data_IF_403875522445
#
_entry.id   IF_403875522445
#
_cell.length_a   1.000
_cell.length_b   1.000
_cell.length_c   1.000
_cell.angle_alpha   90.00
_cell.angle_beta   90.00
_cell.angle_gamma   90.00
#
_symmetry.space_group_name_H-M   'P 1'
#
loop_
_entity.id
_entity.type
_entity.pdbx_description
1 polymer ?
#
# COMPACT_ATOMS: atom_id res chain seq x y z
N UNK A 1 21.94 -16.20 8.73
CA UNK A 1 21.85 -17.13 8.00
C UNK A 1 20.24 -17.16 8.16
N UNK A 2 19.52 -16.92 7.40
CA UNK A 2 18.11 -16.42 6.97
C UNK A 2 17.51 -17.59 6.93
N UNK A 3 16.67 -18.42 7.61
CA UNK A 3 16.01 -19.46 7.83
C UNK A 3 14.38 -18.96 7.52
N UNK A 4 14.46 -18.59 5.89
CA UNK A 4 13.72 -18.61 5.18
C UNK A 4 13.05 -20.37 5.06
N UNK A 5 11.87 -20.57 4.95
CA UNK A 5 11.37 -21.97 4.93
C UNK A 5 11.36 -21.82 3.25
N UNK A 6 11.56 -23.24 2.42
CA UNK A 6 12.33 -23.89 0.83
C UNK A 6 10.74 -23.29 0.29
N UNK A 7 10.37 -22.51 -0.96
CA UNK A 7 9.20 -21.77 -1.05
C UNK A 7 8.65 -23.64 -1.26
N UNK A 8 7.44 -23.65 -1.12
CA UNK A 8 6.31 -24.37 -1.63
C UNK A 8 6.70 -24.70 -2.89
N UNK A 9 6.63 -26.42 -3.63
CA UNK A 9 7.19 -26.99 -4.46
C UNK A 9 6.13 -25.66 -6.01
N UNK A 10 6.10 -25.09 -6.77
CA UNK A 10 5.25 -24.10 -7.22
C UNK A 10 4.26 -25.38 -8.45
N UNK A 11 2.75 -25.06 -8.01
CA UNK A 11 2.31 -25.93 -8.73
C UNK A 11 2.47 -26.42 -10.47
N UNK A 12 1.79 -27.53 -10.66
CA UNK A 12 2.62 -28.20 -12.20
C UNK A 12 2.42 -27.28 -12.55
N UNK A 13 1.12 -26.40 -12.96
CA UNK A 13 0.79 -25.43 -13.79
C UNK A 13 1.76 -24.21 -13.83
N UNK A 14 2.39 -23.69 -12.73
CA UNK A 14 3.63 -22.32 -12.75
C UNK A 14 4.54 -23.04 -13.15
N UNK A 15 5.54 -24.63 -13.22
CA UNK A 15 6.72 -24.89 -13.91
C UNK A 15 6.19 -25.10 -15.10
N UNK A 16 4.51 -25.47 -15.30
CA UNK A 16 4.54 -25.41 -16.91
C UNK A 16 4.73 -24.25 -17.69
N UNK A 17 4.35 -23.03 -16.92
CA UNK A 17 4.02 -21.58 -17.56
C UNK A 17 5.18 -20.99 -17.51
N UNK A 18 6.72 -21.40 -16.92
CA UNK A 18 8.19 -20.66 -17.46
C UNK A 18 8.72 -21.30 -18.87
N UNK A 19 8.02 -22.24 -19.53
CA UNK A 19 8.01 -22.61 -20.71
C UNK A 19 6.92 -22.07 -22.24
N UNK A 20 5.36 -21.95 -21.02
CA UNK A 20 4.36 -21.88 -21.74
C UNK A 20 4.31 -20.55 -22.07
N UNK A 21 4.61 -19.22 -20.78
CA UNK A 21 4.57 -18.09 -20.99
C UNK A 21 5.90 -17.50 -22.27
N UNK A 22 6.94 -17.99 -22.42
CA UNK A 22 6.89 -17.51 -23.92
C UNK A 22 7.13 -18.11 -25.03
N UNK A 23 6.30 -19.32 -25.35
CA UNK A 23 5.84 -20.36 -26.00
C UNK A 23 4.16 -19.70 -26.44
N UNK A 24 3.46 -18.98 -25.81
CA UNK A 24 2.18 -18.46 -26.16
C UNK A 24 2.68 -17.25 -26.80
N UNK A 25 3.80 -16.79 -25.39
CA UNK A 25 3.84 -15.17 -26.66
C UNK A 25 4.39 -14.88 -27.58
N UNK A 26 5.29 -15.85 -27.61
CA UNK A 26 6.09 -16.24 -29.40
C UNK A 26 5.30 -16.71 -30.61
N UNK A 27 3.63 -16.95 -29.91
CA UNK A 27 2.82 -17.55 -31.01
C UNK A 27 1.72 -16.28 -30.76
N UNK A 28 1.17 -15.42 -29.88
CA UNK A 28 0.50 -14.04 -30.26
C UNK A 28 1.13 -13.63 -31.18
N UNK A 29 2.98 -12.91 -31.30
CA UNK A 29 3.49 -12.23 -31.89
C UNK A 29 3.55 -13.20 -33.35
N UNK A 30 3.77 -14.09 -33.44
CA UNK A 30 3.26 -14.19 -34.65
C UNK A 30 2.25 -14.59 -35.36
N UNK A 31 1.53 -14.55 -34.56
CA UNK A 31 -0.09 -14.41 -35.20
C UNK A 31 -0.28 -13.12 -35.37
N UNK A 32 -0.03 -12.03 -34.61
CA UNK A 32 0.13 -10.40 -35.11
C UNK A 32 0.94 -10.49 -35.94
N UNK A 33 2.00 -10.81 -37.07
CA UNK A 33 2.84 -10.27 -37.70
C UNK A 33 1.95 -11.26 -39.06
N UNK A 34 1.47 -12.98 -39.09
CA UNK A 34 0.69 -13.44 -40.08
C UNK A 34 -0.59 -12.92 -40.57
N UNK A 35 -1.65 -12.85 -39.34
CA UNK A 35 -2.96 -12.61 -39.63
C UNK A 35 -3.01 -11.22 -39.99
N UNK A 36 -2.53 -10.28 -38.80
CA UNK A 36 -2.55 -8.62 -39.05
C UNK A 36 -1.97 -7.92 -39.82
N UNK A 37 -0.76 -8.29 -40.32
CA UNK A 37 0.12 -7.87 -40.68
C UNK A 37 1.29 -6.72 -40.05
N UNK A 38 1.33 -6.51 -38.85
CA UNK A 38 1.76 -5.55 -37.62
C UNK A 38 2.94 -5.44 -37.96
N UNK A 39 3.21 -4.12 -37.21
CA UNK A 39 4.68 -3.99 -38.10
C UNK A 39 5.82 -4.70 -36.61
N UNK A 40 6.84 -4.95 -36.52
CA UNK A 40 7.74 -5.72 -35.98
C UNK A 40 7.75 -5.53 -34.42
N UNK A 41 8.36 -4.37 -34.30
CA UNK A 41 7.47 -3.77 -32.60
C UNK A 41 6.63 -4.00 -31.99
N UNK A 42 5.72 -3.54 -32.79
CA UNK A 42 3.98 -3.92 -32.21
C UNK A 42 3.60 -5.38 -31.83
N UNK A 43 4.10 -6.83 -32.90
CA UNK A 43 4.06 -7.77 -32.76
C UNK A 43 5.12 -8.50 -31.59
N UNK A 44 6.45 -7.90 -31.37
CA UNK A 44 7.03 -8.07 -30.16
C UNK A 44 6.88 -7.60 -28.83
N UNK A 45 6.12 -6.42 -29.03
CA UNK A 45 5.14 -6.00 -27.80
C UNK A 45 4.25 -6.94 -27.30
N UNK A 46 3.23 -7.06 -28.76
CA UNK A 46 2.33 -7.97 -28.02
C UNK A 46 2.65 -9.51 -27.01
N UNK A 47 3.78 -10.24 -27.75
CA UNK A 47 4.35 -11.24 -27.35
C UNK A 47 5.47 -10.95 -25.82
N UNK A 48 5.79 -9.81 -25.73
CA UNK A 48 5.85 -9.83 -24.39
C UNK A 48 4.72 -9.51 -23.32
N UNK A 49 3.85 -8.70 -23.30
CA UNK A 49 2.51 -8.25 -23.38
C UNK A 49 2.54 -9.69 -22.60
N UNK A 50 2.12 -10.65 -23.80
CA UNK A 50 1.27 -12.28 -23.31
C UNK A 50 2.12 -13.00 -22.37
N UNK A 51 3.69 -12.36 -22.58
CA UNK A 51 4.38 -13.07 -21.64
C UNK A 51 4.68 -12.98 -20.21
N UNK A 52 3.88 -11.28 -20.21
CA UNK A 52 4.17 -11.05 -18.74
C UNK A 52 2.63 -11.31 -17.97
N UNK A 53 1.74 -11.38 -18.70
CA UNK A 53 0.14 -11.34 -18.33
C UNK A 53 0.22 -12.91 -17.58
N UNK A 54 0.65 -13.85 -18.92
CA UNK A 54 0.55 -15.33 -18.23
C UNK A 54 1.69 -15.96 -16.94
N UNK A 55 2.83 -15.18 -16.87
CA UNK A 55 3.45 -15.04 -15.58
C UNK A 55 3.21 -14.53 -14.40
N UNK A 56 2.19 -13.35 -14.88
CA UNK A 56 1.68 -12.14 -13.11
C UNK A 56 0.24 -13.18 -13.12
N UNK A 57 -0.36 -14.23 -13.89
CA UNK A 57 -1.41 -14.84 -13.60
C UNK A 57 -1.26 -15.64 -13.11
N UNK A 58 -0.15 -17.07 -13.48
CA UNK A 58 0.36 -18.05 -12.83
C UNK A 58 1.43 -18.33 -11.81
N UNK A 59 2.32 -17.04 -11.41
CA UNK A 59 3.02 -16.88 -10.68
C UNK A 59 4.34 -17.63 -10.65
N UNK A 60 4.72 -17.54 -11.87
CA UNK A 60 6.33 -19.24 -12.33
C UNK A 60 7.26 -18.38 -11.49
N UNK A 61 7.56 -17.23 -11.44
CA UNK A 61 8.34 -16.28 -11.08
C UNK A 61 7.90 -15.32 -10.13
N UNK A 62 8.45 -14.77 -9.25
CA UNK A 62 7.87 -13.28 -8.41
C UNK A 62 6.93 -12.58 -9.71
N UNK A 63 6.73 -11.65 -9.05
CA UNK A 63 5.75 -10.55 -9.62
C UNK A 63 6.57 -9.47 -10.03
N UNK A 64 7.82 -9.28 -9.23
CA UNK A 64 8.72 -8.03 -9.52
C UNK A 64 10.03 -8.75 -10.88
N UNK A 65 9.88 -10.08 -10.35
CA UNK A 65 11.23 -10.26 -11.66
C UNK A 65 10.26 -10.39 -13.26
N UNK A 66 9.20 -10.80 -12.66
CA UNK A 66 7.66 -11.33 -14.59
C UNK A 66 8.01 -9.58 -14.66
N UNK A 67 7.85 -8.25 -14.18
CA UNK A 67 8.46 -7.21 -14.08
C UNK A 67 9.35 -6.43 -14.74
N UNK A 68 10.71 -7.19 -14.41
CA UNK A 68 11.65 -6.74 -15.09
C UNK A 68 11.94 -7.53 -16.42
N UNK A 69 11.22 -8.06 -17.06
CA UNK A 69 11.41 -8.98 -17.98
C UNK A 69 11.02 -7.37 -19.37
N UNK A 70 9.80 -6.53 -19.66
CA UNK A 70 10.22 -5.78 -20.74
C UNK A 70 11.91 -4.70 -20.49
N UNK A 71 11.95 -4.31 -19.61
CA UNK A 71 13.01 -3.73 -19.22
C UNK A 71 14.29 -4.63 -19.97
N UNK A 72 14.48 -6.07 -20.18
CA UNK A 72 15.37 -6.62 -20.95
C UNK A 72 14.83 -6.66 -22.12
N UNK A 73 13.93 -7.35 -22.02
CA UNK A 73 13.20 -7.70 -23.78
C UNK A 73 13.26 -6.38 -24.62
N UNK A 74 12.75 -5.02 -24.16
CA UNK A 74 12.24 -4.25 -25.08
C UNK A 74 13.62 -3.39 -26.46
N UNK A 75 15.00 -3.62 -25.13
CA UNK A 75 16.31 -3.04 -26.24
C UNK A 75 16.29 -3.89 -26.93
N UNK A 76 16.38 -5.50 -26.33
CA UNK A 76 17.15 -6.42 -27.44
C UNK A 76 16.29 -6.42 -28.47
N UNK A 77 14.52 -6.44 -28.01
CA UNK A 77 13.95 -6.50 -29.98
C UNK A 77 13.76 -5.27 -30.45
N UNK A 78 14.48 -4.46 -30.45
CA UNK A 78 14.21 -3.11 -30.91
C UNK A 78 13.07 -2.29 -30.95
N UNK A 79 11.77 -2.66 -30.12
CA UNK A 79 10.72 -2.37 -29.32
C UNK A 79 11.02 -0.38 -28.72
N UNK A 80 11.49 -0.53 -27.69
CA UNK A 80 11.86 0.72 -27.12
C UNK A 80 13.21 1.09 -27.01
N UNK A 81 14.41 1.95 -26.57
CA UNK A 81 15.69 2.09 -26.32
C UNK A 81 15.39 1.99 -24.41
N UNK A 82 17.07 1.44 -24.09
CA UNK A 82 17.12 1.60 -23.15
C UNK A 82 17.13 2.72 -21.84
N UNK A 83 16.68 4.24 -22.60
CA UNK A 83 16.39 4.85 -21.78
C UNK A 83 15.35 5.20 -21.34
N UNK A 84 14.36 4.91 -23.06
CA UNK A 84 12.66 4.97 -22.65
C UNK A 84 12.73 4.03 -21.57
N UNK A 85 13.11 3.00 -21.63
CA UNK A 85 12.65 1.54 -20.77
C UNK A 85 12.70 2.13 -19.50
N UNK A 86 13.65 2.69 -19.41
CA UNK A 86 14.81 2.98 -17.89
C UNK A 86 14.04 4.43 -17.01
N UNK A 87 13.20 5.06 -18.34
CA UNK A 87 12.30 6.58 -17.47
C UNK A 87 10.98 5.96 -17.26
N UNK A 88 10.62 4.58 -17.79
CA UNK A 88 8.95 4.29 -17.11
C UNK A 88 9.50 3.14 -15.35
N UNK A 89 10.75 2.80 -15.38
CA UNK A 89 11.15 2.44 -14.02
C UNK A 89 11.33 3.72 -12.87
N UNK A 90 12.08 4.71 -13.47
CA UNK A 90 12.50 5.93 -12.60
C UNK A 90 10.60 6.74 -12.82
N UNK A 91 9.91 6.41 -13.19
CA UNK A 91 8.67 7.30 -13.06
C UNK A 91 8.10 7.72 -12.07
N UNK A 92 7.50 9.31 -11.35
CA UNK A 92 7.21 9.95 -10.39
C UNK A 92 6.70 8.96 -9.46
N UNK A 93 5.24 8.36 -9.77
CA UNK A 93 4.78 7.25 -8.84
C UNK A 93 5.72 6.56 -8.49
N UNK A 94 6.33 5.41 -8.74
CA UNK A 94 7.66 5.25 -8.52
C UNK A 94 8.29 4.96 -6.97
N UNK A 95 8.86 6.48 -7.40
CA UNK A 95 9.67 7.63 -6.10
C UNK A 95 8.50 7.58 -4.71
N UNK A 96 7.16 7.95 -5.93
CA UNK A 96 6.31 8.19 -4.19
C UNK A 96 5.99 7.24 -3.38
N UNK A 97 6.03 6.11 -4.28
CA UNK A 97 5.90 4.87 -3.45
C UNK A 97 6.80 4.16 -2.73
N UNK A 98 7.85 4.30 -3.01
CA UNK A 98 9.32 4.12 -1.94
C UNK A 98 9.03 5.25 -1.23
N UNK A 99 9.44 6.51 -1.28
CA UNK A 99 9.16 7.23 -0.65
C UNK A 99 7.90 6.86 1.06
N UNK A 100 7.06 6.49 0.45
CA UNK A 100 5.61 6.27 1.27
C UNK A 100 6.14 4.64 2.06
N UNK A 101 6.79 4.41 1.02
CA UNK A 101 7.21 2.85 2.29
C UNK A 101 8.48 3.44 3.32
N UNK A 102 8.95 4.27 2.62
CA UNK A 102 10.20 4.75 4.55
C UNK A 102 9.48 5.20 5.33
N UNK A 103 8.46 6.27 4.83
CA UNK A 103 7.78 6.82 5.89
C UNK A 103 7.00 5.47 6.78
N UNK A 104 6.23 4.32 6.04
CA UNK A 104 5.63 3.77 7.01
C UNK A 104 6.56 2.89 7.19
N UNK A 105 7.70 2.62 7.17
CA UNK A 105 8.74 2.24 8.10
C UNK A 105 9.32 2.77 8.98
N UNK A 106 9.50 4.23 8.53
CA UNK A 106 9.47 5.32 9.74
C UNK A 106 8.38 5.07 10.98
N UNK A 107 7.20 4.88 10.60
CA UNK A 107 6.00 4.61 11.89
C UNK A 107 5.89 3.06 12.53
N UNK A 108 6.53 1.87 11.80
CA UNK A 108 6.97 0.93 12.21
C UNK A 108 7.67 0.77 13.16
N UNK A 109 9.29 1.49 13.17
CA UNK A 109 10.20 1.57 13.99
C UNK A 109 10.12 1.83 15.10
N UNK A 110 9.64 3.47 15.16
CA UNK A 110 9.14 4.20 16.32
C UNK A 110 8.64 3.74 16.89
N UNK A 111 7.39 2.57 17.05
CA UNK A 111 6.14 2.29 17.03
C UNK A 111 4.88 3.02 17.39
N UNK A 112 5.19 4.44 16.57
CA UNK A 112 3.78 5.21 16.67
C UNK A 112 2.54 4.80 16.31
N UNK A 113 2.09 3.52 14.97
CA UNK A 113 1.33 3.17 14.58
C UNK A 113 0.60 2.01 15.62
N UNK A 114 1.40 1.87 16.97
CA UNK A 114 0.65 0.86 17.77
C UNK A 114 -0.22 1.87 18.36
N UNK A 115 0.46 2.92 18.85
CA UNK A 115 0.00 3.92 19.07
C UNK A 115 -1.68 4.31 18.91
N UNK A 116 -1.43 4.48 17.56
CA UNK A 116 -2.44 5.11 17.11
C UNK A 116 -3.69 4.23 16.85
N UNK A 117 -3.27 2.40 16.34
CA UNK A 117 -4.09 1.37 17.21
C UNK A 117 -4.79 1.47 18.03
N UNK A 118 -4.15 1.38 19.58
CA UNK A 118 -4.52 1.23 20.76
C UNK A 118 -5.65 2.25 21.26
N UNK A 119 -5.38 3.76 20.45
CA UNK A 119 -5.88 4.66 20.82
C UNK A 119 -7.43 4.95 20.05
N UNK A 120 -7.38 4.18 18.73
CA UNK A 120 -8.50 4.03 17.47
C UNK A 120 -9.39 2.99 18.71
N UNK A 121 -8.91 1.60 18.77
CA UNK A 121 -9.17 0.66 19.51
C UNK A 121 -9.98 1.34 20.71
N UNK A 122 -9.35 1.84 21.78
CA UNK A 122 -10.08 2.59 22.68
C UNK A 122 -11.65 3.60 22.43
N UNK A 123 -11.21 4.64 21.85
CA UNK A 123 -11.92 5.80 21.22
C UNK A 123 -13.12 5.08 20.64
N UNK A 124 -13.33 3.85 20.37
CA UNK A 124 -14.43 3.28 19.08
C UNK A 124 -15.02 1.84 19.72
N UNK A 125 -13.77 1.20 20.29
CA UNK A 125 -14.52 0.12 21.22
C UNK A 125 -14.45 -0.44 22.51
N UNK A 126 -15.10 0.40 23.24
CA UNK A 126 -14.67 0.29 24.52
C UNK A 126 -16.01 -0.48 25.33
N UNK A 127 -15.05 -1.55 26.09
CA UNK A 127 -15.67 -2.37 27.27
C UNK A 127 -16.93 -3.27 26.48
N UNK A 128 -17.18 -3.54 25.04
CA UNK A 128 -18.03 -4.24 24.74
C UNK A 128 -17.00 -5.27 23.18
N UNK A 129 -17.55 -6.00 23.34
CA UNK A 129 -16.71 -6.98 22.36
C UNK A 129 -17.26 -6.71 21.03
N UNK A 130 -18.50 -6.40 20.76
CA UNK A 130 -18.66 -5.88 19.57
C UNK A 130 -18.63 -4.68 18.83
N UNK A 131 -18.19 -3.89 19.74
CA UNK A 131 -17.41 -2.21 19.49
C UNK A 131 -15.97 -2.91 19.34
N UNK A 132 -15.72 -3.97 20.14
CA UNK A 132 -13.80 -3.89 19.89
C UNK A 132 -13.60 -4.30 18.67
N UNK A 133 -14.37 -5.14 17.91
CA UNK A 133 -14.44 -5.51 16.57
C UNK A 133 -14.27 -4.50 15.64
N UNK A 134 -15.36 -3.10 15.49
CA UNK A 134 -15.54 -2.23 14.64
C UNK A 134 -13.91 -1.03 15.48
N UNK A 135 -13.31 -1.33 16.54
CA UNK A 135 -12.12 -0.58 17.03
C UNK A 135 -11.01 -1.17 15.87
N UNK A 136 -11.15 -2.92 15.88
CA UNK A 136 -10.15 -2.79 14.90
C UNK A 136 -10.69 -2.60 13.41
N UNK A 137 -11.33 -2.88 13.12
CA UNK A 137 -11.92 -2.51 11.43
C UNK A 137 -11.26 -1.53 11.70
N UNK A 138 -11.78 -0.23 12.25
CA UNK A 138 -11.92 1.31 12.22
C UNK A 138 -9.75 1.33 11.83
N UNK A 139 -9.31 0.94 13.18
CA UNK A 139 -7.81 1.21 12.85
C UNK A 139 -6.88 0.66 12.09
N UNK A 140 -7.89 -0.30 11.36
CA UNK A 140 -6.85 -1.18 10.54
C UNK A 140 -6.70 -0.55 8.94
N UNK A 141 -8.57 0.02 9.20
CA UNK A 141 -8.62 0.88 7.71
C UNK A 141 -7.96 2.63 7.96
N UNK A 142 -7.76 3.20 8.83
CA UNK A 142 -7.24 4.28 9.38
C UNK A 142 -5.70 3.88 8.72
N UNK A 143 -5.19 2.94 9.60
CA UNK A 143 -3.65 2.49 9.24
C UNK A 143 -3.44 2.43 7.65
N UNK A 144 -4.06 1.51 6.94
CA UNK A 144 -4.12 0.90 5.72
C UNK A 144 -4.23 1.94 4.36
N UNK A 145 -4.89 3.36 4.79
CA UNK A 145 -5.02 4.52 4.36
C UNK A 145 -3.36 5.34 4.17
N UNK A 146 -2.23 4.66 4.72
CA UNK A 146 -1.19 5.25 4.34
C UNK A 146 -0.18 4.09 4.56
N UNK A 147 -0.55 2.95 5.22
CA UNK A 147 0.50 2.08 4.82
C UNK A 147 -0.43 1.39 4.32
N UNK A 148 0.78 -0.22 3.61
CA UNK A 148 0.54 -0.98 2.90
C UNK A 148 -0.49 -2.14 4.03
N UNK A 149 -1.61 -3.06 2.84
CA UNK A 149 -2.72 -3.97 3.65
C UNK A 149 -1.63 -4.26 4.92
N UNK A 150 -1.24 -5.00 3.92
CA UNK A 150 -0.26 -6.32 4.09
C UNK A 150 0.67 -6.33 6.12
N UNK A 151 1.12 -4.89 5.77
CA UNK A 151 2.02 -4.15 6.54
C UNK A 151 1.04 -4.23 8.04
N UNK A 152 -0.01 -3.35 7.74
CA UNK A 152 -1.07 -3.12 8.01
C UNK A 152 -1.81 -4.15 9.44
N UNK A 153 -2.00 -5.34 8.60
CA UNK A 153 -2.30 -6.52 8.89
C UNK A 153 -1.52 -7.47 10.01
N UNK A 154 -0.45 -6.96 9.63
CA UNK A 154 0.71 -8.17 10.22
C UNK A 154 1.23 -7.33 11.70
N UNK A 155 1.56 -5.67 11.46
CA UNK A 155 1.72 -4.93 12.43
C UNK A 155 0.16 -5.05 13.80
N UNK A 156 -0.87 -5.42 13.24
CA UNK A 156 -2.24 -5.42 14.19
C UNK A 156 -2.02 -7.04 14.51
N UNK A 157 -1.67 -8.05 13.84
CA UNK A 157 -2.05 -9.69 14.41
C UNK A 157 -1.77 -9.57 16.00
N UNK A 158 -0.35 -9.35 16.37
CA UNK A 158 -0.05 -9.29 17.77
C UNK A 158 -1.02 -9.13 18.92
N UNK A 159 -1.34 -7.73 18.99
CA UNK A 159 -2.39 -6.80 19.39
C UNK A 159 -3.37 -7.60 19.49
N UNK A 160 -4.50 -7.92 18.60
CA UNK A 160 -5.25 -8.77 18.16
C UNK A 160 -5.53 -10.43 19.24
N UNK A 161 -4.25 -10.60 18.49
CA UNK A 161 -3.70 -12.14 19.36
C UNK A 161 -3.89 -12.04 20.88
N UNK A 162 -2.87 -10.77 21.25
CA UNK A 162 -3.17 -10.80 22.79
C UNK A 162 -4.91 -10.60 23.40
N UNK A 163 -5.34 -9.43 22.61
CA UNK A 163 -6.86 -9.40 22.86
C UNK A 163 -7.68 -10.51 22.48
N UNK A 164 -7.73 -11.66 22.19
CA UNK A 164 -8.19 -12.47 21.68
C UNK A 164 -7.75 -13.37 23.23
N UNK A 165 -6.57 -14.05 23.44
CA UNK A 165 -6.08 -14.58 24.73
C UNK A 165 -6.45 -13.80 25.99
N UNK A 166 -7.02 -12.77 26.12
CA UNK A 166 -7.61 -11.91 27.10
C UNK A 166 -9.17 -11.98 27.44
N UNK A 167 -9.42 -12.41 26.08
CA UNK A 167 -11.04 -12.11 25.95
C UNK A 167 -11.59 -14.06 26.56
N UNK A 168 -12.57 -13.72 27.45
CA UNK A 168 -13.17 -14.90 27.95
C UNK A 168 -13.98 -15.42 27.30
N UNK A 169 -14.44 -15.17 26.17
CA UNK A 169 -15.34 -16.08 24.97
C UNK A 169 -14.49 -16.11 23.65
N UNK A 170 -13.86 -17.46 22.62
CA UNK A 170 -14.03 -17.65 21.96
C UNK A 170 -14.71 -17.46 20.43
N UNK A 171 -15.93 -16.57 20.59
CA UNK A 171 -16.85 -15.76 20.10
C UNK A 171 -15.64 -14.81 19.11
N UNK A 172 -15.28 -14.08 20.06
CA UNK A 172 -14.69 -13.20 19.36
C UNK A 172 -13.52 -13.54 18.51
N UNK A 173 -12.58 -14.47 18.59
CA UNK A 173 -11.49 -14.79 17.70
C UNK A 173 -11.22 -14.89 16.44
N UNK A 174 -12.37 -15.47 15.88
CA UNK A 174 -12.73 -15.21 14.57
C UNK A 174 -13.28 -13.46 13.89
N UNK A 175 -14.10 -13.01 14.33
CA UNK A 175 -14.36 -11.68 14.38
C UNK A 175 -13.32 -10.73 14.38
N UNK A 176 -12.84 -10.78 15.12
CA UNK A 176 -11.13 -10.08 15.76
C UNK A 176 -9.95 -10.51 14.41
N UNK A 177 -9.77 -11.45 14.20
CA UNK A 177 -8.73 -12.06 13.44
C UNK A 177 -9.34 -11.48 11.78
N UNK A 178 -10.59 -11.62 11.73
CA UNK A 178 -11.23 -10.88 10.06
C UNK A 178 -10.89 -9.33 10.19
N UNK A 179 -11.56 -8.92 11.01
CA UNK A 179 -11.93 -7.57 11.02
C UNK A 179 -10.84 -6.74 10.63
N UNK A 180 -9.24 -7.40 10.98
CA UNK A 180 -8.15 -6.24 10.64
C UNK A 180 -7.52 -6.53 8.94
N UNK A 181 -7.52 -7.80 8.56
CA UNK A 181 -7.42 -7.53 6.98
C UNK A 181 -8.98 -7.30 6.18
N UNK A 182 -10.15 -7.52 6.24
CA UNK A 182 -10.93 -6.66 5.65
C UNK A 182 -11.01 -5.11 6.05
N UNK A 183 -10.41 -4.38 7.28
CA UNK A 183 -10.44 -3.34 7.57
C UNK A 183 -9.19 -2.40 6.53
N UNK A 184 -8.32 -3.48 6.87
CA UNK A 184 -6.94 -3.10 6.10
C UNK A 184 -7.15 -2.66 4.41
N UNK A 185 -7.92 -3.84 4.12
CA UNK A 185 -8.35 -4.17 2.58
C UNK A 185 -9.43 -2.74 1.86
N UNK A 186 -10.38 -2.51 3.00
CA UNK A 186 -11.71 -1.43 2.67
C UNK A 186 -10.09 -0.07 3.04
N UNK A 187 -9.43 0.16 4.07
CA UNK A 187 -8.93 1.36 4.06
C UNK A 187 -8.15 1.78 2.86
N UNK A 188 -7.33 0.63 2.97
CA UNK A 188 -6.25 1.13 1.19
C UNK A 188 -7.08 1.91 0.34
N UNK A 189 -8.37 1.41 -0.14
CA UNK A 189 -9.37 2.09 -0.95
C UNK A 189 -8.96 3.72 -0.64
N UNK A 190 -9.00 4.41 0.49
CA UNK A 190 -9.67 5.51 0.75
C UNK A 190 -8.51 6.90 0.49
N UNK A 191 -7.21 6.05 0.15
CA UNK A 191 -6.14 7.47 -0.43
C UNK A 191 -4.95 6.61 -1.62
N UNK A 192 -4.69 7.57 -2.33
CA UNK A 192 -3.82 7.34 -3.45
C UNK A 192 -2.55 6.79 -2.62
N UNK A 193 -2.29 6.29 -1.61
CA UNK A 193 -1.33 5.57 -1.43
C UNK A 193 -1.24 4.54 -0.74
N UNK A 194 -3.03 4.39 -0.04
CA UNK A 194 -3.14 2.90 0.64
C UNK A 194 -2.59 1.76 -0.27
N UNK A 195 -3.26 1.66 -1.83
CA UNK A 195 -2.59 0.69 -2.43
C UNK A 195 -1.94 0.88 -3.80
N UNK A 196 -0.98 0.16 -4.85
CA UNK A 196 -0.38 0.47 -5.94
C UNK A 196 -1.26 0.55 -7.13
N UNK A 197 -2.59 -0.39 -7.13
CA UNK A 197 -4.18 0.07 -7.95
C UNK A 197 -4.40 1.41 -8.16
N UNK A 198 -4.19 2.14 -7.05
CA UNK A 198 -4.64 3.79 -6.78
C UNK A 198 -4.03 4.07 -7.51
N UNK A 199 -2.99 4.38 -7.70
CA UNK A 199 -1.37 5.10 -8.18
C UNK A 199 -2.19 4.51 -9.68
N UNK A 200 -1.94 3.65 -10.30
CA UNK A 200 -1.75 3.36 -11.43
C UNK A 200 -3.09 3.71 -12.11
N UNK A 201 -4.17 3.56 -11.38
CA UNK A 201 -5.33 4.13 -12.18
C UNK A 201 -5.47 5.87 -12.06
N UNK A 202 -4.72 6.48 -11.16
CA UNK A 202 -4.31 7.96 -10.90
C UNK A 202 -3.56 8.31 -12.25
N UNK A 203 -2.68 7.87 -12.89
CA UNK A 203 -1.70 7.95 -13.36
C UNK A 203 -2.35 7.93 -15.03
N UNK A 204 -3.11 6.80 -15.20
CA UNK A 204 -4.04 6.46 -16.24
C UNK A 204 -5.02 7.85 -16.78
N UNK A 205 -5.66 7.82 -15.71
CA UNK A 205 -6.81 9.11 -15.86
C UNK A 205 -5.50 10.21 -16.25
N UNK A 206 -4.53 10.61 -15.55
CA UNK A 206 -3.80 12.19 -15.86
C UNK A 206 -3.59 11.80 -17.40
N UNK A 207 -3.29 10.68 -18.20
CA UNK A 207 -2.87 10.63 -19.45
C UNK A 207 -4.06 10.39 -20.53
N UNK A 208 -5.22 10.57 -19.86
CA UNK A 208 -6.85 10.93 -20.78
C UNK A 208 -7.04 12.29 -20.93
N UNK A 209 -6.34 13.13 -20.03
CA UNK A 209 -6.81 14.63 -19.68
C UNK A 209 -7.56 14.89 -18.64
N UNK A 210 -7.66 14.22 -17.80
CA UNK A 210 -8.03 14.47 -16.57
C UNK A 210 -7.25 14.40 -15.49
N UNK A 211 -6.97 15.43 -14.61
CA UNK A 211 -5.94 14.99 -13.52
C UNK A 211 -6.72 15.10 -12.60
N UNK A 212 -6.93 13.84 -11.69
CA UNK A 212 -7.63 13.94 -10.19
C UNK A 212 -6.08 13.73 -9.52
N UNK A 213 -6.66 14.97 -8.23
CA UNK A 213 -5.58 15.53 -7.31
C UNK A 213 -5.83 14.17 -6.10
N UNK A 214 -4.98 14.67 -5.03
CA UNK A 214 -4.71 13.70 -3.80
C UNK A 214 -6.35 13.52 -2.93
N UNK A 215 -6.92 15.05 -2.94
CA UNK A 215 -8.04 15.10 -2.36
C UNK A 215 -9.22 14.55 -3.74
N UNK A 216 -9.57 14.99 -4.77
CA UNK A 216 -10.24 14.62 -5.89
C UNK A 216 -10.19 13.00 -5.25
N UNK A 217 -9.24 12.36 -5.25
CA UNK A 217 -9.22 10.61 -4.84
C UNK A 217 -10.30 10.51 -3.53
N UNK A 218 -9.41 11.18 -2.53
CA UNK A 218 -10.18 11.21 -1.48
C UNK A 218 -12.02 11.28 -1.04
N UNK A 219 -12.29 12.18 -1.90
CA UNK A 219 -13.61 12.51 -2.21
C UNK A 219 -14.08 11.57 -3.00
N UNK A 220 -13.81 10.15 -3.66
CA UNK A 220 -14.53 9.00 -3.84
C UNK A 220 -13.98 8.27 -2.82
N UNK A 221 -12.70 7.89 -2.25
CA UNK A 221 -12.14 6.62 -1.62
C UNK A 221 -13.14 6.71 -0.22
N UNK A 222 -12.80 7.84 0.63
CA UNK A 222 -13.02 8.05 1.80
C UNK A 222 -14.86 7.58 1.76
N UNK A 223 -15.63 8.19 1.28
CA UNK A 223 -17.16 7.77 1.55
C UNK A 223 -17.49 6.48 1.10
N UNK A 224 -16.46 5.65 -0.08
CA UNK A 224 -16.13 4.34 -0.02
C UNK A 224 -16.33 3.60 1.29
N UNK A 225 -15.18 4.25 2.31
CA UNK A 225 -14.66 3.05 3.00
C UNK A 225 -15.70 3.65 4.39
N UNK A 226 -15.71 4.75 4.34
CA UNK A 226 -17.25 5.35 5.65
C UNK A 226 -18.44 3.79 5.37
N UNK A 227 -18.47 3.41 4.49
CA UNK A 227 -19.96 2.98 3.62
C UNK A 227 -19.48 1.61 4.00
N UNK A 228 -18.62 1.14 3.53
CA UNK A 228 -18.24 -0.47 3.44
C UNK A 228 -17.85 -0.80 5.07
N UNK A 229 -17.41 0.15 5.82
CA UNK A 229 -17.08 -0.19 7.36
C UNK A 229 -18.32 -0.95 8.37
N UNK A 230 -19.04 -0.30 8.22
CA UNK A 230 -20.50 -0.63 9.04
C UNK A 230 -20.76 -1.64 8.60
N UNK A 231 -21.17 -1.94 7.30
CA UNK A 231 -21.29 -3.19 6.39
C UNK A 231 -20.91 -4.57 7.17
N UNK A 232 -19.34 -4.03 7.01
CA UNK A 232 -18.71 -5.18 6.95
C UNK A 232 -18.55 -5.72 8.56
N UNK A 233 -18.31 -4.34 9.50
CA UNK A 233 -18.76 -4.70 10.72
C UNK A 233 -20.06 -5.53 11.04
N UNK A 234 -20.77 -5.06 10.71
CA UNK A 234 -22.47 -5.57 11.04
C UNK A 234 -22.57 -7.05 10.70
N UNK A 235 -21.74 -7.69 9.21
CA UNK A 235 -21.94 -9.06 9.11
C UNK A 235 -20.66 -9.19 9.91
N UNK A 236 -19.41 -9.36 10.53
CA UNK A 236 -19.03 -9.72 11.23
C UNK A 236 -19.36 -10.43 12.88
N UNK A 237 -19.86 -9.17 13.35
CA UNK A 237 -20.56 -9.48 14.28
C UNK A 237 -21.73 -10.20 14.53
N UNK A 238 -22.49 -10.50 13.64
CA UNK A 238 -23.66 -11.14 13.11
C UNK A 238 -23.55 -12.27 14.21
N UNK A 239 -22.93 -12.73 14.91
CA UNK A 239 -22.83 -14.10 15.91
C UNK A 239 -21.85 -13.60 17.13
N UNK A 240 -21.66 -12.95 17.10
CA UNK A 240 -20.93 -12.21 18.64
C UNK A 240 -22.00 -11.87 19.65
N UNK A 241 -21.52 -12.39 20.81
CA UNK A 241 -22.53 -11.92 22.11
C UNK A 241 -22.54 -10.99 22.56
N UNK A 242 -23.38 -10.15 23.13
CA UNK A 242 -23.56 -8.68 23.51
C UNK A 242 -22.34 -8.53 25.04
N UNK A 243 -22.45 -9.59 25.54
CA UNK A 243 -21.46 -9.50 26.48
C UNK A 243 -20.67 -10.18 27.05
N UNK A 244 -19.78 -9.79 26.20
CA UNK A 244 -17.84 -10.13 26.24
C UNK A 244 -17.64 -8.59 26.71
N UNK A 245 -16.77 -9.06 27.29
CA UNK A 245 -16.09 -7.19 28.16
C UNK A 245 -14.60 -7.97 28.09
N UNK A 246 -13.99 -6.96 27.48
CA UNK A 246 -12.29 -6.97 27.61
C UNK A 246 -11.87 -5.81 27.97
N UNK A 247 -10.58 -5.77 28.89
CA UNK A 247 -9.93 -4.72 29.54
C UNK A 247 -8.75 -4.93 28.40
N UNK A 248 -8.64 -3.47 27.87
CA UNK A 248 -7.22 -2.88 27.29
C UNK A 248 -6.23 -2.53 28.02
N UNK A 249 -5.05 -2.83 27.90
CA UNK A 249 -4.47 -2.51 28.51
C UNK A 249 -3.68 -0.94 28.71
N UNK A 250 -3.41 -0.48 29.78
CA UNK A 250 -3.34 1.12 29.31
C UNK A 250 -2.69 1.54 28.69
N UNK A 251 -2.55 3.07 27.76
CA UNK A 251 -1.59 3.44 27.20
C UNK A 251 -0.38 4.43 27.78
N UNK A 252 0.41 3.62 27.64
CA UNK A 252 1.83 4.32 27.78
C UNK A 252 2.11 5.61 27.25
N UNK A 253 2.97 6.57 27.99
CA UNK A 253 3.47 7.71 27.45
C UNK A 253 3.54 8.21 26.12
N UNK A 254 3.40 8.73 25.67
CA UNK A 254 4.50 9.05 24.29
C UNK A 254 5.56 9.50 23.92
N UNK A 255 6.81 8.44 23.52
CA UNK A 255 7.97 8.54 23.31
C UNK A 255 7.84 10.02 22.27
N UNK A 256 9.27 10.64 22.37
CA UNK A 256 9.75 11.81 21.51
C UNK A 256 9.61 11.41 19.78
N UNK A 257 10.19 10.58 19.73
CA UNK A 257 10.41 9.05 17.90
C UNK A 257 8.70 9.25 18.46
N UNK A 258 7.92 8.88 18.40
CA UNK A 258 6.64 8.78 18.20
C UNK A 258 5.98 10.15 17.46
N UNK A 259 5.94 10.80 18.63
CA UNK A 259 5.79 12.11 17.90
C UNK A 259 6.06 12.84 17.18
N UNK A 260 7.52 12.76 16.60
CA UNK A 260 8.02 13.67 15.90
C UNK A 260 7.85 12.51 14.39
N UNK A 261 7.58 11.07 14.07
CA UNK A 261 7.50 10.02 13.27
C UNK A 261 5.99 11.03 12.89
N UNK A 262 4.93 10.97 13.75
CA UNK A 262 3.45 11.61 13.22
C UNK A 262 3.27 12.92 13.17
N UNK A 263 4.07 13.63 13.42
CA UNK A 263 3.89 14.97 12.97
C UNK A 263 4.73 15.32 11.82
N UNK A 264 5.81 14.56 11.57
CA UNK A 264 6.66 14.59 10.27
C UNK A 264 5.01 13.79 8.95
N UNK A 265 4.67 12.71 9.41
CA UNK A 265 3.51 11.96 8.68
C UNK A 265 2.08 12.74 8.46
N UNK A 266 1.87 13.47 9.85
CA UNK A 266 0.72 14.52 9.76
C UNK A 266 0.77 15.84 8.66
N UNK A 267 2.18 16.33 8.72
CA UNK A 267 2.13 17.55 7.59
C UNK A 267 2.79 16.53 6.44
N UNK A 268 3.24 15.72 5.74
CA UNK A 268 3.10 15.00 4.70
C UNK A 268 1.94 14.82 4.14
N UNK A 269 0.93 14.50 4.65
CA UNK A 269 -0.56 14.72 4.71
C UNK A 269 -1.39 15.54 4.19
N UNK A 270 -1.06 16.59 5.35
CA UNK A 270 -1.85 18.02 5.09
C UNK A 270 -1.00 18.87 3.74
N UNK A 271 0.51 18.16 3.53
CA UNK A 271 1.02 18.92 2.25
C UNK A 271 0.55 18.42 1.21
N UNK A 272 -0.13 16.97 1.34
CA UNK A 272 -0.77 16.78 -0.20
C UNK A 272 -2.40 17.10 -0.50
N UNK A 273 -2.40 17.26 1.11
CA UNK A 273 -4.36 17.50 0.87
C UNK A 273 -4.55 18.96 0.61
N UNK A 274 -3.36 19.80 0.81
CA UNK A 274 -3.70 21.31 0.72
C UNK A 274 -2.46 21.78 -0.74
N UNK A 275 -2.07 20.81 -1.71
CA UNK A 275 -0.84 21.16 -2.76
C UNK A 275 -1.45 22.09 -3.68
N UNK A 276 -2.59 21.43 -4.24
CA UNK A 276 -3.43 22.54 -5.31
C UNK A 276 -4.69 22.55 -4.95
N UNK A 277 -5.23 22.47 -3.48
CA UNK A 277 -6.44 23.20 -2.73
C UNK A 277 -6.69 23.27 -1.10
N UNK A 278 -6.98 24.05 -0.98
CA UNK A 278 -8.39 24.78 -1.90
C UNK A 278 -7.19 26.28 -1.74
N UNK A 279 -8.19 27.03 -3.00
CA UNK A 279 -7.59 27.80 -3.45
C UNK A 279 -5.99 27.89 -4.28
N UNK A 280 -6.09 27.01 -4.79
CA UNK A 280 -4.78 27.05 -5.73
C UNK A 280 -3.79 26.05 -4.51
N UNK A 281 -3.85 26.05 -3.32
CA UNK A 281 -3.09 25.57 -2.56
C UNK A 281 -1.98 26.36 -2.19
N UNK A 282 -0.86 25.36 -1.58
CA UNK A 282 0.98 26.08 -1.51
C UNK A 282 1.52 26.17 -2.63
N UNK A 283 1.18 24.74 -3.67
CA UNK A 283 1.95 25.05 -5.35
C UNK A 283 1.95 26.89 -5.51
N UNK A 284 0.55 26.99 -5.85
CA UNK A 284 0.37 28.46 -6.33
C UNK A 284 0.66 29.75 -5.09
N UNK A 285 0.44 29.68 -4.06
CA UNK A 285 1.27 30.20 -2.91
C UNK A 285 2.78 30.29 -2.98
N UNK A 286 3.44 29.26 -2.92
CA UNK A 286 5.13 29.64 -3.45
C UNK A 286 5.58 29.94 -4.91
N UNK A 287 4.60 29.97 -6.45
CA UNK A 287 4.65 29.70 -7.61
C UNK A 287 5.34 28.28 -7.90
N UNK A 288 5.05 27.55 -7.81
CA UNK A 288 5.81 25.83 -8.00
C UNK A 288 4.41 25.44 -8.90
N UNK A 289 3.57 25.67 -9.46
CA UNK A 289 2.92 24.91 -10.31
C UNK A 289 3.39 23.99 -11.20
N UNK A 290 3.27 22.98 -11.74
CA UNK A 290 3.73 22.31 -12.44
C UNK A 290 5.03 21.52 -11.93
N UNK A 291 5.82 22.09 -11.16
CA UNK A 291 6.57 22.02 -10.95
C UNK A 291 6.93 20.70 -9.34
N UNK A 292 6.52 21.32 -8.62
CA UNK A 292 6.08 20.24 -7.36
C UNK A 292 5.02 19.02 -7.34
N UNK A 293 5.19 18.06 -6.91
CA UNK A 293 4.32 17.07 -7.49
C UNK A 293 3.96 16.48 -5.94
N UNK A 294 2.97 14.91 -6.21
CA UNK A 294 2.68 14.44 -4.90
C UNK A 294 4.19 13.89 -4.64
N UNK A 295 4.99 13.04 -5.25
CA UNK A 295 5.93 12.63 -5.31
C UNK A 295 6.98 13.52 -4.60
N UNK A 296 7.40 15.00 -5.02
CA UNK A 296 8.43 15.96 -4.41
C UNK A 296 7.64 16.52 -2.81
N UNK A 297 6.58 16.01 -2.37
CA UNK A 297 6.41 16.02 -0.72
C UNK A 297 6.77 14.57 0.02
N UNK A 298 6.43 13.60 -1.02
CA UNK A 298 6.64 12.62 -0.34
C UNK A 298 8.36 12.13 -0.24
N UNK A 299 9.05 12.59 -1.20
CA UNK A 299 10.33 12.55 -1.19
C UNK A 299 10.76 13.43 0.01
N UNK A 300 10.67 14.90 0.09
CA UNK A 300 11.07 15.67 0.78
C UNK A 300 10.54 15.46 2.70
N UNK A 301 10.01 14.61 2.81
CA UNK A 301 9.44 13.82 4.04
C UNK A 301 9.87 12.88 4.51
N UNK A 302 10.36 11.51 3.34
CA UNK A 302 11.50 10.59 3.84
C UNK A 302 12.69 11.41 3.83
N UNK A 303 13.38 12.42 3.14
CA UNK A 303 14.66 13.21 3.45
C UNK A 303 14.56 13.61 5.37
N UNK A 304 13.37 14.46 5.31
CA UNK A 304 13.08 14.86 6.80
C UNK A 304 13.63 13.55 7.98
N UNK A 305 13.14 12.67 7.36
CA UNK A 305 13.54 11.41 8.88
C UNK A 305 14.41 10.93 8.68
N UNK A 306 15.47 11.25 7.57
CA UNK A 306 16.98 10.61 7.81
C UNK A 306 17.55 11.65 8.46
N UNK A 307 17.28 13.20 8.09
CA UNK A 307 17.83 14.43 9.00
C UNK A 307 17.67 14.44 10.77
N UNK A 308 16.33 14.40 10.93
CA UNK A 308 15.67 14.57 12.10
C UNK A 308 15.80 13.40 13.18
N UNK A 309 16.81 13.60 14.25
CA UNK A 309 16.94 12.80 15.73
C UNK A 309 15.72 12.28 16.45
N UNK A 310 16.02 10.94 16.65
CA UNK A 310 15.15 10.40 17.24
C UNK A 310 14.31 11.19 18.86
N UNK A 311 15.43 11.75 19.26
CA UNK A 311 15.18 12.69 20.42
C UNK A 311 15.65 11.54 21.53
N UNK A 312 16.27 10.90 22.05
CA UNK A 312 16.99 9.99 22.86
C UNK A 312 18.14 10.78 23.59
N UNK A 313 18.63 11.31 22.88
CA UNK A 313 20.30 11.86 23.40
C UNK A 313 20.84 11.21 22.52
N UNK A 314 21.27 10.37 22.15
CA UNK A 314 22.14 9.07 21.18
C UNK A 314 22.68 9.55 19.94
N UNK A 315 21.46 10.53 19.45
CA UNK A 315 22.59 11.04 17.82
C UNK A 315 21.66 10.37 17.37
N UNK A 316 20.70 9.17 17.22
CA UNK A 316 20.09 8.90 16.14
C UNK A 316 19.13 9.60 15.27
N UNK A 317 18.78 8.99 13.98
CA UNK A 317 18.17 9.35 13.24
C UNK A 317 16.43 9.21 13.05
N UNK A 318 15.52 9.28 12.86
CA UNK A 318 14.06 8.53 13.41
C UNK A 318 14.27 7.25 12.11
N UNK A 319 14.74 7.43 10.54
CA UNK A 319 14.98 6.01 10.05
C UNK A 319 16.70 6.37 9.40
N UNK A 320 17.32 5.11 9.65
CA UNK A 320 18.82 5.32 9.11
C UNK A 320 18.55 4.09 7.72
N UNK A 321 19.54 3.76 6.92
CA UNK A 321 19.76 2.73 5.77
C UNK A 321 19.27 1.76 5.85
N UNK A 322 19.95 1.29 7.07
CA UNK A 322 20.30 -0.03 7.22
C UNK A 322 18.44 -0.49 7.93
#
# INVERSE_FOLDING_TARGET
>A
MSTEPPAPAGSRLARAALLGGPLLGAGVGAGCHLALGLSAPACWTAAVTTLCAVWWVLEPISLAATALVPFAAFPLLRVLDYQQVAACYGHHLVLLMLAGSIVSTAMERSGAHHRVAVGMVRLVGGGEGRRLVLGFLVASAALSMWMSNVATTVMLLPVVLAVIQAARTSALALPLLLAVPYGASIGGSGTPIGTPPNLILLEQYQQGGHALTFTGWMGIGVPVVLLMLPVTWRWLVRRVPPAASVELPAPAPWRSEERRVLVIFALTALAWMTRAEPFGGWASALGVEGYAGDSTVAIAAAVALFVLPRGRGDGERLVDWE
#
